data_IF_126522761050
#
_entry.id   IF_126522761050
#
_cell.length_a   1.000
_cell.length_b   1.000
_cell.length_c   1.000
_cell.angle_alpha   90.00
_cell.angle_beta   90.00
_cell.angle_gamma   90.00
#
_symmetry.space_group_name_H-M   'P 1'
#
loop_
_entity.id
_entity.type
_entity.pdbx_description
1 polymer ?
#
# COMPACT_ATOMS: atom_id res chain seq x y z
N UNK A 1 6.22 28.67 -14.15
CA UNK A 1 4.88 27.55 -12.98
C UNK A 1 5.61 26.61 -12.25
N UNK A 2 5.85 26.80 -10.80
CA UNK A 2 5.94 25.54 -10.39
C UNK A 2 4.60 24.74 -10.11
N UNK A 3 4.32 23.57 -10.43
CA UNK A 3 3.17 22.79 -10.02
C UNK A 3 3.42 22.68 -8.62
N UNK A 4 2.72 23.06 -7.84
CA UNK A 4 1.99 23.38 -6.43
C UNK A 4 1.70 21.39 -6.70
N UNK A 5 2.22 20.68 -5.91
CA UNK A 5 1.89 19.33 -5.81
C UNK A 5 0.69 19.58 -4.48
N UNK A 6 -0.27 18.99 -4.87
CA UNK A 6 -1.00 18.48 -3.57
C UNK A 6 -0.68 18.34 -2.07
N UNK A 7 -1.35 19.08 -1.27
CA UNK A 7 -0.83 18.65 0.01
C UNK A 7 -0.85 16.98 0.12
N UNK A 8 0.02 16.25 0.62
CA UNK A 8 0.15 15.19 0.97
C UNK A 8 -1.27 14.64 1.80
N UNK A 9 -1.94 14.01 1.72
CA UNK A 9 -2.79 13.55 2.56
C UNK A 9 -2.31 12.67 3.73
N UNK A 10 -2.79 12.59 5.15
CA UNK A 10 -2.24 11.43 6.06
C UNK A 10 -2.79 10.52 5.47
N UNK A 11 -1.85 9.22 6.14
CA UNK A 11 -2.31 7.87 5.30
C UNK A 11 -3.58 7.59 5.57
N UNK A 12 -4.06 7.48 7.32
CA UNK A 12 -5.66 6.89 7.48
C UNK A 12 -6.44 7.74 6.49
N UNK A 13 -7.04 9.36 6.04
CA UNK A 13 -7.81 9.69 5.23
C UNK A 13 -7.69 9.23 3.93
N UNK A 14 -6.00 8.92 3.48
CA UNK A 14 -5.92 8.63 1.60
C UNK A 14 -6.55 7.17 1.90
N UNK A 15 -6.43 6.36 2.71
CA UNK A 15 -6.62 4.76 2.67
C UNK A 15 -8.38 4.92 2.79
N UNK A 16 -8.81 5.62 3.10
CA UNK A 16 -10.09 5.58 3.17
C UNK A 16 -10.53 5.81 2.15
N UNK A 17 -10.15 7.01 1.06
CA UNK A 17 -10.67 7.66 -0.38
C UNK A 17 -10.20 6.67 -1.25
N UNK A 18 -8.73 5.73 -1.14
CA UNK A 18 -8.44 4.37 -1.56
C UNK A 18 -9.54 2.94 -1.73
N UNK A 19 -9.96 3.00 -0.48
CA UNK A 19 -11.09 2.07 0.01
C UNK A 19 -12.31 2.21 -1.05
N UNK A 20 -12.49 3.65 -1.00
CA UNK A 20 -13.96 4.08 -1.41
C UNK A 20 -13.82 4.21 -3.23
N UNK A 21 -12.95 4.39 -3.50
CA UNK A 21 -12.45 4.71 -4.81
C UNK A 21 -12.75 2.96 -5.47
N UNK A 22 -13.15 2.32 -4.97
CA UNK A 22 -13.25 0.36 -5.50
C UNK A 22 -12.14 0.47 -6.55
N UNK A 23 -10.60 1.08 -6.52
CA UNK A 23 -10.02 1.43 -7.99
C UNK A 23 -8.78 -0.17 -8.01
N UNK A 24 -8.34 -0.37 -6.43
CA UNK A 24 -7.68 -1.43 -6.18
C UNK A 24 -8.52 -2.71 -5.90
N UNK A 25 -7.95 -3.53 -6.49
CA UNK A 25 -8.30 -5.37 -6.58
C UNK A 25 -8.09 -5.61 -5.14
N UNK A 26 -9.20 -6.28 -4.12
CA UNK A 26 -9.11 -6.97 -2.84
C UNK A 26 -9.17 -5.63 -2.04
N UNK A 27 -9.04 -4.32 -2.11
CA UNK A 27 -8.88 -3.30 -0.85
C UNK A 27 -10.26 -3.04 -1.10
N UNK A 28 -11.30 -3.24 -0.50
CA UNK A 28 -12.83 -3.12 -0.45
C UNK A 28 -13.70 -2.63 0.97
N UNK A 29 -14.58 -1.80 0.85
CA UNK A 29 -15.59 -2.36 1.88
C UNK A 29 -16.10 -3.14 2.04
N UNK A 30 -16.64 -3.75 3.80
CA UNK A 30 -17.40 -5.30 3.74
C UNK A 30 -18.54 -4.60 3.99
N UNK A 31 -19.17 -3.38 4.63
CA UNK A 31 -20.52 -3.16 4.91
C UNK A 31 -20.20 -1.43 3.89
N UNK A 32 -21.94 -1.40 4.12
CA UNK A 32 -22.44 -0.21 3.55
C UNK A 32 -22.29 0.95 4.71
N UNK A 33 -21.78 0.61 5.78
CA UNK A 33 -21.73 1.56 6.63
C UNK A 33 -20.64 2.33 6.43
N UNK A 34 -19.73 1.45 5.57
CA UNK A 34 -18.18 2.13 5.65
C UNK A 34 -17.36 1.84 6.58
N UNK A 35 -17.95 1.29 8.11
CA UNK A 35 -16.64 0.90 9.28
C UNK A 35 -15.67 -0.20 9.38
N UNK A 36 -16.01 -0.75 8.18
CA UNK A 36 -15.44 -2.46 8.42
C UNK A 36 -15.01 -2.87 6.48
N UNK A 37 -13.66 -2.63 6.85
CA UNK A 37 -12.95 -2.81 5.41
C UNK A 37 -11.57 -4.39 5.07
N UNK A 38 -11.10 -4.35 4.23
CA UNK A 38 -10.43 -5.59 3.87
C UNK A 38 -8.92 -4.87 2.90
N UNK A 39 -7.86 -5.45 3.51
CA UNK A 39 -6.75 -4.98 2.82
C UNK A 39 -6.40 -6.32 2.66
N UNK A 40 -5.68 -6.47 1.21
CA UNK A 40 -5.27 -7.80 0.37
C UNK A 40 -3.35 -7.90 0.96
N UNK A 41 -3.15 -9.04 1.59
CA UNK A 41 -2.19 -9.34 1.85
C UNK A 41 -1.10 -10.62 2.04
N UNK A 42 -1.29 -10.45 0.45
CA UNK A 42 -0.56 -11.62 -0.39
C UNK A 42 0.92 -12.07 0.29
N UNK A 43 1.42 -12.70 0.61
CA UNK A 43 3.08 -12.70 0.89
C UNK A 43 3.83 -12.64 -0.65
N UNK A 44 5.21 -11.96 -0.35
CA UNK A 44 6.37 -11.95 -1.22
C UNK A 44 6.63 -12.47 -1.80
N UNK A 45 6.67 -14.19 -1.57
CA UNK A 45 7.46 -15.32 -1.78
C UNK A 45 6.02 -15.80 -2.58
N UNK A 46 5.08 -15.53 -2.84
CA UNK A 46 4.13 -16.07 -3.80
C UNK A 46 4.61 -15.78 -5.14
N UNK A 47 4.78 -16.80 -5.94
CA UNK A 47 5.29 -16.76 -7.49
C UNK A 47 4.30 -16.20 -8.10
N UNK A 48 3.02 -16.14 -8.20
CA UNK A 48 1.62 -15.29 -8.68
C UNK A 48 1.12 -13.82 -8.31
N UNK A 49 2.16 -13.55 -7.59
CA UNK A 49 1.90 -11.84 -7.46
C UNK A 49 1.73 -11.12 -8.65
N UNK A 50 1.12 -10.26 -8.83
CA UNK A 50 0.76 -9.43 -9.94
C UNK A 50 1.20 -8.04 -9.61
N UNK A 51 1.26 -7.31 -10.90
CA UNK A 51 0.91 -5.46 -10.69
C UNK A 51 0.08 -4.87 -9.92
N UNK A 52 -1.31 -5.86 -10.40
CA UNK A 52 -2.42 -5.11 -9.24
C UNK A 52 -2.03 -5.62 -7.87
N UNK A 53 -1.55 -6.32 -7.66
CA UNK A 53 -0.77 -6.70 -5.91
C UNK A 53 -0.19 -5.66 -5.35
N UNK A 54 0.84 -5.31 -6.15
CA UNK A 54 1.18 -4.41 -5.46
C UNK A 54 0.95 -2.53 -5.70
N UNK A 55 -0.17 -2.53 -6.94
CA UNK A 55 -0.44 -0.89 -7.05
C UNK A 55 -0.59 -0.05 -6.18
N UNK A 56 -1.76 -0.23 -5.13
CA UNK A 56 -2.03 0.07 -4.08
C UNK A 56 -1.11 0.13 -3.18
N UNK A 57 0.00 -0.36 -2.76
CA UNK A 57 1.42 0.30 -1.72
C UNK A 57 2.18 1.28 -2.27
N UNK A 58 2.50 1.55 -4.10
CA UNK A 58 2.71 2.45 -5.04
C UNK A 58 2.57 3.89 -5.08
N UNK A 59 0.95 3.73 -4.83
CA UNK A 59 0.30 4.54 -5.39
C UNK A 59 -0.45 5.49 -3.72
N UNK A 60 -0.34 4.47 -2.91
CA UNK A 60 -0.36 5.11 -1.39
C UNK A 60 0.66 5.67 -0.85
N UNK A 61 1.84 5.27 -1.88
CA UNK A 61 3.37 5.99 -1.69
C UNK A 61 3.67 7.08 -1.87
N UNK A 62 2.83 7.73 -3.45
CA UNK A 62 2.98 8.60 -4.37
C UNK A 62 1.94 9.67 -3.47
N UNK A 63 0.95 9.65 -3.12
CA UNK A 63 -0.26 10.22 -3.15
C UNK A 63 -0.66 10.40 -1.35
N UNK A 64 -0.03 9.33 -0.67
CA UNK A 64 0.28 9.77 1.25
C UNK A 64 1.51 10.87 0.88
N UNK A 65 1.41 11.13 2.68
CA UNK A 65 2.14 11.34 3.39
C UNK A 65 3.70 10.48 3.62
N UNK A 66 3.85 9.25 2.90
CA UNK A 66 4.72 8.50 3.16
C UNK A 66 6.01 8.61 2.73
N UNK A 67 6.56 8.81 2.95
CA UNK A 67 8.46 9.18 2.56
C UNK A 67 8.74 7.80 1.49
N UNK A 68 9.06 8.36 0.66
CA UNK A 68 9.95 7.54 -0.72
C UNK A 68 10.47 6.78 -0.03
N UNK A 69 10.89 5.15 -0.53
CA UNK A 69 11.83 4.24 -0.01
C UNK A 69 13.30 4.94 -0.14
N UNK A 70 14.46 4.74 0.67
CA UNK A 70 15.54 5.77 0.18
C UNK A 70 16.69 5.16 -1.05
N UNK A 71 15.78 3.79 -1.89
CA UNK A 71 16.30 3.20 -2.60
C UNK A 71 15.69 4.35 -4.11
N UNK A 72 14.60 4.73 -3.74
CA UNK A 72 14.23 5.67 -4.75
C UNK A 72 14.75 6.99 -5.03
N UNK A 73 15.69 7.34 -4.01
CA UNK A 73 16.04 8.74 -4.12
C UNK A 73 16.97 8.73 -5.63
N UNK A 74 16.44 9.14 -7.01
CA UNK A 74 16.85 9.47 -8.34
C UNK A 74 17.97 10.57 -7.80
N UNK A 75 19.41 10.74 -7.86
CA UNK A 75 20.46 11.34 -7.51
C UNK A 75 21.84 10.43 -8.05
N UNK A 76 22.96 11.24 -7.71
CA UNK A 76 23.98 10.63 -7.97
C UNK A 76 24.69 9.84 -6.98
N UNK A 77 23.65 9.42 -5.72
CA UNK A 77 24.42 8.86 -4.62
C UNK A 77 23.31 7.79 -4.01
N UNK A 78 22.06 7.34 -5.13
CA UNK A 78 21.54 5.73 -5.02
C UNK A 78 22.43 4.82 -5.02
N UNK A 79 22.42 4.50 -3.88
CA UNK A 79 23.21 3.31 -3.24
C UNK A 79 22.28 1.99 -3.50
N UNK A 80 21.58 1.48 -4.55
CA UNK A 80 20.94 0.04 -4.90
C UNK A 80 20.90 -0.15 -6.13
N UNK A 81 21.57 -0.70 -6.98
CA UNK A 81 21.50 -1.02 -8.51
C UNK A 81 19.98 -2.03 -8.27
N UNK A 82 19.32 -1.12 -9.75
CA UNK A 82 17.64 -2.04 -9.98
C UNK A 82 18.12 -3.07 -10.94
N UNK A 83 17.44 -4.68 -9.92
CA UNK A 83 17.74 -5.49 -11.25
C UNK A 83 16.19 -6.27 -11.42
N UNK A 84 15.48 -6.29 -12.67
CA UNK A 84 14.97 -7.13 -13.52
C UNK A 84 13.94 -7.71 -12.51
N UNK A 85 12.90 -8.04 -12.32
CA UNK A 85 11.43 -8.61 -12.43
C UNK A 85 10.56 -8.08 -10.79
N UNK A 86 9.97 -7.23 -10.79
CA UNK A 86 9.55 -6.31 -10.03
C UNK A 86 10.05 -5.76 -9.49
N UNK A 87 9.62 -3.90 -9.88
CA UNK A 87 11.30 -3.24 -9.50
C UNK A 87 11.26 -2.75 -7.91
N UNK A 88 12.47 -2.96 -7.61
CA UNK A 88 13.46 -2.51 -6.64
C UNK A 88 12.90 -1.15 -6.02
N UNK A 89 11.96 -1.82 -5.19
CA UNK A 89 10.98 -0.55 -4.48
C UNK A 89 9.26 -0.66 -3.95
N UNK A 90 9.05 -1.38 -4.87
CA UNK A 90 7.41 -2.51 -4.99
C UNK A 90 7.55 -2.67 -3.39
N UNK A 91 8.17 -3.78 -3.04
CA UNK A 91 8.76 -4.44 -1.64
C UNK A 91 8.97 -3.21 -0.67
N UNK A 92 9.41 -2.17 -0.72
CA UNK A 92 9.62 -0.91 0.13
C UNK A 92 8.18 -0.43 0.41
N UNK A 93 7.33 0.08 -0.80
CA UNK A 93 5.92 0.54 -0.54
C UNK A 93 5.30 -0.12 0.07
N UNK A 94 5.18 -1.54 -0.10
CA UNK A 94 4.69 -2.90 0.76
C UNK A 94 4.83 -2.55 2.61
N UNK A 95 6.75 -2.24 2.61
CA UNK A 95 6.68 -2.20 4.05
C UNK A 95 6.90 -0.74 4.49
N UNK A 96 6.43 0.04 3.56
CA UNK A 96 6.40 1.61 4.49
C UNK A 96 4.63 1.64 4.62
N UNK A 97 3.76 0.68 3.99
CA UNK A 97 2.44 0.87 3.83
C UNK A 97 1.84 -0.32 5.32
N UNK A 98 2.38 -1.28 5.56
CA UNK A 98 2.02 -1.94 6.36
C UNK A 98 2.94 -1.09 7.46
N UNK A 99 3.42 -0.64 8.04
CA UNK A 99 4.00 0.10 8.98
C UNK A 99 3.21 1.30 9.31
N UNK A 100 2.54 2.04 8.25
CA UNK A 100 2.12 3.24 8.63
C UNK A 100 0.50 2.70 8.76
N UNK A 101 0.00 1.68 8.17
CA UNK A 101 -1.38 1.34 8.92
C UNK A 101 -1.24 0.50 10.29
N UNK A 102 -0.09 -0.05 10.63
CA UNK A 102 0.43 -0.06 12.04
C UNK A 102 0.25 1.20 13.09
N UNK A 103 0.90 2.30 12.60
CA UNK A 103 1.34 3.31 13.06
C UNK A 103 0.46 4.26 13.59
N UNK A 104 -0.36 4.33 12.35
CA UNK A 104 -1.79 5.29 12.42
C UNK A 104 -2.72 5.11 13.65
N UNK A 105 -2.87 3.85 14.09
CA UNK A 105 -3.94 3.79 15.77
C UNK A 105 -5.16 4.16 14.85
N UNK A 106 -5.86 4.24 13.93
CA UNK A 106 -7.06 4.50 13.79
C UNK A 106 -7.58 3.40 13.02
N UNK A 107 -7.15 1.84 12.77
CA UNK A 107 -7.74 1.10 12.48
C UNK A 107 -6.91 0.20 13.29
N UNK A 108 -8.29 -0.96 13.61
CA UNK A 108 -8.04 -2.18 14.57
C UNK A 108 -8.51 -3.09 13.56
N UNK A 109 -6.95 -4.26 13.89
CA UNK A 109 -7.19 -5.70 13.08
C UNK A 109 -8.29 -5.87 14.00
N UNK A 110 -9.40 -6.92 12.82
CA UNK A 110 -10.67 -7.49 13.32
C UNK A 110 -10.75 -9.20 13.15
N UNK A 111 -10.16 -9.33 12.10
CA UNK A 111 -9.55 -10.54 11.40
C UNK A 111 -8.07 -10.97 10.47
N UNK A 112 -7.05 -11.83 10.90
CA UNK A 112 -6.34 -11.89 9.98
C UNK A 112 -6.77 -13.30 8.98
N UNK A 113 -6.50 -13.77 7.66
CA UNK A 113 -6.50 -14.42 6.83
C UNK A 113 -6.03 -13.65 5.68
N UNK A 114 -4.72 -13.48 6.53
CA UNK A 114 -3.28 -13.13 5.60
C UNK A 114 -2.94 -14.81 5.19
N UNK A 115 -3.17 -15.87 5.76
CA UNK A 115 -2.62 -17.53 5.94
C UNK A 115 -3.99 -17.80 4.50
N UNK A 116 -4.99 -17.35 4.51
CA UNK A 116 -5.97 -18.13 3.43
C UNK A 116 -5.94 -17.97 1.87
N UNK A 117 -4.93 -19.32 2.12
CA UNK A 117 -4.98 -19.91 0.44
C UNK A 117 -5.19 -18.68 -0.41
N UNK A 118 -6.19 -18.65 -1.67
CA UNK A 118 -6.22 -17.98 -2.79
C UNK A 118 -6.28 -16.22 -2.70
N UNK A 119 -7.17 -16.05 -1.45
CA UNK A 119 -7.32 -14.38 -0.86
C UNK A 119 -6.83 -14.21 -0.01
N UNK A 120 -5.45 -14.22 0.82
CA UNK A 120 -4.85 -13.46 1.53
C UNK A 120 -4.98 -12.32 2.05
N UNK A 121 -6.08 -11.71 2.98
CA UNK A 121 -6.17 -10.53 3.22
C UNK A 121 -6.32 -10.46 5.08
N UNK A 122 -6.73 -8.98 4.97
CA UNK A 122 -6.76 -8.93 6.53
C UNK A 122 -8.28 -8.06 6.94
N UNK A 123 -8.91 -8.41 7.83
CA UNK A 123 -10.16 -7.65 7.61
C UNK A 123 -9.90 -6.19 9.32
N UNK A 124 -9.99 -5.02 8.75
CA UNK A 124 -9.93 -3.97 9.70
C UNK A 124 -11.14 -2.88 9.74
#
# INVERSE_FOLDING_TARGET
PARREPPRLRFGPWLLSAISSGSYHGLRWLDPDHTTFRVPWKHNARKDITSSDVEVFKVGGEQSSLKPPCSWRQGPHARCPAPTGLGEGEWAWKTNFRCALRSTRMFRLLRDCSKCGEDPHKVF
#
